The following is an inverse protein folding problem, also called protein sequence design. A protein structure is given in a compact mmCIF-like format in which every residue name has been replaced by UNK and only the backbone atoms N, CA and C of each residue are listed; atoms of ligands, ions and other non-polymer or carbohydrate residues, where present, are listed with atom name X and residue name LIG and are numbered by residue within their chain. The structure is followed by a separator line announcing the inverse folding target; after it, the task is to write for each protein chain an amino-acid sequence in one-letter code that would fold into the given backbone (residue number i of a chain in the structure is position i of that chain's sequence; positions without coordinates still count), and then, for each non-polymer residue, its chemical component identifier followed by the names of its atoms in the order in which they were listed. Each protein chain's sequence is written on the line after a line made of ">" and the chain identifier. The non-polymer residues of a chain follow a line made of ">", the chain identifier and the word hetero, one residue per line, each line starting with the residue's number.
data_IF_522272097050
#
_entry.id   IF_522272097050
#
_cell.length_a   1.000
_cell.length_b   1.000
_cell.length_c   1.000
_cell.angle_alpha   90.00
_cell.angle_beta   90.00
_cell.angle_gamma   90.00
#
_symmetry.space_group_name_H-M   'P 1'
#
loop_
_entity.id
_entity.type
_entity.pdbx_description
1 polymer ?
#
# COMPACT_ATOMS: atom_id res chain seq x y z
N UNK A 1 21.33 10.68 -11.65
CA UNK A 1 19.71 9.83 -11.49
C UNK A 1 19.68 10.38 -10.08
N UNK A 2 18.12 11.08 -10.56
CA UNK A 2 17.69 11.67 -9.03
C UNK A 2 16.59 10.78 -8.16
N UNK A 3 16.67 11.30 -7.05
CA UNK A 3 16.19 10.17 -5.55
C UNK A 3 14.19 10.86 -6.10
N UNK A 4 13.19 9.82 -5.77
CA UNK A 4 11.59 10.48 -5.66
C UNK A 4 11.83 11.38 -4.51
N UNK A 5 10.55 12.46 -5.22
CA UNK A 5 10.65 13.26 -3.47
C UNK A 5 10.05 12.99 -2.63
N UNK A 6 10.14 13.28 -1.44
CA UNK A 6 9.03 12.44 0.02
C UNK A 6 7.93 12.62 -0.67
N UNK A 7 7.35 13.74 -1.02
CA UNK A 7 6.10 13.59 -1.47
C UNK A 7 5.21 12.89 -2.92
N UNK A 8 6.35 12.08 -3.63
CA UNK A 8 6.12 11.33 -4.87
C UNK A 8 6.20 10.05 -3.91
N UNK A 9 7.07 9.63 -3.02
CA UNK A 9 7.11 8.34 -2.35
C UNK A 9 5.79 8.06 -1.27
N UNK A 10 5.27 9.53 -0.61
CA UNK A 10 3.92 9.23 0.51
C UNK A 10 2.94 9.36 -0.77
N UNK A 11 2.73 9.77 -1.72
CA UNK A 11 1.67 9.48 -2.99
C UNK A 11 1.77 7.90 -3.43
N UNK A 12 2.70 7.56 -3.04
CA UNK A 12 2.57 5.84 -4.07
C UNK A 12 2.31 5.48 -2.55
N UNK A 13 2.91 5.08 -1.49
CA UNK A 13 2.62 4.49 -0.41
C UNK A 13 0.92 4.29 -0.17
N UNK A 14 0.77 6.14 -0.11
CA UNK A 14 -1.08 6.19 0.22
C UNK A 14 -2.09 5.54 -0.69
N UNK A 15 -1.54 5.93 -1.91
CA UNK A 15 -2.68 5.05 -3.46
C UNK A 15 -2.52 3.34 -2.59
N UNK A 16 -1.16 2.47 -2.04
CA UNK A 16 -1.29 1.09 -1.82
C UNK A 16 -2.59 0.73 -0.51
N UNK A 17 -2.74 1.90 0.25
CA UNK A 17 -3.40 1.95 1.56
C UNK A 17 -4.99 2.27 1.10
N UNK A 18 -4.95 3.15 0.20
CA UNK A 18 -6.24 3.37 -0.24
C UNK A 18 -7.09 2.19 -0.94
N UNK A 19 -6.35 1.51 -1.64
CA UNK A 19 -6.02 0.27 -2.81
C UNK A 19 -6.74 -1.13 -1.57
N UNK A 20 -5.34 -0.99 -0.39
CA UNK A 20 -5.63 -2.13 0.85
C UNK A 20 -7.07 -2.28 1.14
N UNK A 21 -7.06 -0.68 2.26
CA UNK A 21 -8.84 -0.29 2.43
C UNK A 21 -9.94 -0.48 1.99
N UNK A 22 -9.97 -0.23 0.33
CA UNK A 22 -10.94 -1.00 -0.12
C UNK A 22 -11.10 -2.21 -0.60
N UNK A 23 -10.66 -2.92 -0.70
CA UNK A 23 -10.25 -4.30 -0.70
C UNK A 23 -10.59 -5.35 0.19
N UNK A 24 -10.26 -4.62 1.78
CA UNK A 24 -9.77 -5.49 3.07
C UNK A 24 -10.82 -6.98 2.75
N UNK A 25 -12.23 -7.14 2.13
CA UNK A 25 -12.59 -8.02 2.82
C UNK A 25 -12.87 -9.45 1.49
N UNK A 26 -11.48 -9.42 1.09
CA UNK A 26 -10.88 -10.30 0.24
C UNK A 26 -9.55 -10.67 0.50
N UNK A 27 -9.50 -10.24 1.89
CA UNK A 27 -8.19 -10.91 2.78
C UNK A 27 -6.87 -11.14 2.20
N UNK A 28 -6.13 -11.56 1.54
CA UNK A 28 -4.81 -11.37 1.29
C UNK A 28 -4.79 -11.29 -0.03
N UNK A 29 -5.82 -11.06 -0.89
CA UNK A 29 -6.07 -10.86 -2.24
C UNK A 29 -5.92 -8.96 -2.21
N UNK A 30 -6.33 -8.65 -1.28
CA UNK A 30 -6.36 -7.07 -1.22
C UNK A 30 -4.93 -6.72 -1.57
N UNK A 31 -3.82 -6.99 -0.96
CA UNK A 31 -2.14 -6.76 -1.25
C UNK A 31 -2.27 -6.61 -2.51
N UNK A 32 -2.27 -7.27 -3.12
CA UNK A 32 -1.98 -7.77 -4.89
C UNK A 32 -2.57 -6.55 -5.34
N UNK A 33 -4.12 -6.07 -5.10
CA UNK A 33 -4.50 -5.00 -5.46
C UNK A 33 -3.81 -3.78 -5.15
N UNK A 34 -3.49 -3.34 -4.00
CA UNK A 34 -2.92 -2.54 -3.37
C UNK A 34 -1.01 -2.41 -4.31
N UNK A 35 -0.53 -3.72 -4.63
CA UNK A 35 0.64 -3.59 -5.28
C UNK A 35 0.71 -2.94 -7.04
N UNK A 36 -0.63 -3.51 -7.28
CA UNK A 36 -1.16 -2.82 -8.36
C UNK A 36 -0.94 -1.25 -8.44
N UNK A 37 -1.60 -0.89 -7.36
CA UNK A 37 -2.48 0.43 -7.07
C UNK A 37 -0.43 1.37 -7.17
N UNK A 38 0.12 1.08 -6.08
CA UNK A 38 1.51 1.82 -5.80
C UNK A 38 2.70 2.10 -7.74
N UNK A 39 2.36 0.23 -8.10
CA UNK A 39 2.65 0.55 -9.63
C UNK A 39 2.24 1.01 -10.25
N UNK A 40 1.01 1.25 -10.79
CA UNK A 40 -0.13 1.96 -11.35
C UNK A 40 0.43 3.97 -10.92
N UNK A 41 0.55 3.80 -9.76
CA UNK A 41 0.70 4.97 -9.35
C UNK A 41 2.25 5.28 -10.16
N UNK A 42 3.55 4.91 -9.25
CA UNK A 42 4.33 5.01 -10.02
C UNK A 42 4.75 5.00 -11.73
N UNK A 43 4.68 4.14 -12.37
CA UNK A 43 4.62 4.17 -13.78
C UNK A 43 3.78 5.31 -14.99
N UNK A 44 2.57 5.46 -13.76
CA UNK A 44 1.93 6.38 -14.73
C UNK A 44 1.90 7.87 -14.50
N UNK A 45 1.89 8.28 -13.12
CA UNK A 45 1.99 9.62 -12.54
C UNK A 45 3.07 10.12 -12.38
N UNK A 46 4.42 9.25 -11.75
CA UNK A 46 5.35 9.37 -11.50
C UNK A 46 6.53 8.83 -12.53
N UNK A 47 6.57 8.36 -12.99
CA UNK A 47 7.81 7.87 -14.21
C UNK A 47 7.50 8.88 -15.64
N UNK A 48 6.10 9.38 -16.05
CA UNK A 48 5.83 9.55 -16.81
C UNK A 48 6.63 11.27 -17.01
N UNK A 49 6.86 11.88 -15.40
CA UNK A 49 8.09 13.11 -15.13
C UNK A 49 9.47 12.87 -15.55
N UNK A 50 10.25 11.59 -15.96
CA UNK A 50 11.41 11.20 -16.10
C UNK A 50 11.72 9.99 -14.90
N UNK A 51 12.00 8.81 -15.85
CA UNK A 51 12.34 7.44 -15.40
C UNK A 51 12.81 7.47 -14.32
N UNK A 52 12.70 7.79 -12.73
CA UNK A 52 13.83 7.32 -11.94
C UNK A 52 13.68 5.93 -12.39
N UNK A 53 15.10 5.24 -12.28
CA UNK A 53 15.12 3.37 -11.83
C UNK A 53 15.22 3.33 -10.97
N UNK A 54 14.31 2.68 -9.78
CA UNK A 54 14.39 2.06 -8.97
C UNK A 54 15.13 1.07 -9.14
N UNK A 55 16.17 0.76 -8.57
CA UNK A 55 17.04 -0.42 -8.50
C UNK A 55 16.68 -1.06 -7.03
N UNK A 56 15.67 -2.24 -7.64
CA UNK A 56 15.32 -3.77 -7.15
C UNK A 56 16.61 -4.72 -6.81
N UNK A 57 16.84 -5.31 -5.72
CA UNK A 57 17.45 -6.15 -5.58
C UNK A 57 16.35 -7.70 -6.14
N UNK A 58 16.95 -8.63 -6.65
CA UNK A 58 16.15 -9.66 -6.95
C UNK A 58 15.22 -10.10 -5.14
N UNK A 59 13.84 -9.91 -5.44
CA UNK A 59 13.24 -10.72 -4.11
C UNK A 59 13.55 -11.90 -3.94
N UNK A 60 13.48 -12.14 -2.75
CA UNK A 60 13.26 -13.83 -2.28
C UNK A 60 12.23 -14.22 -2.38
N UNK A 61 12.07 -15.44 -3.21
CA UNK A 61 10.64 -16.44 -3.53
C UNK A 61 10.97 -17.81 -3.75
N UNK A 62 9.96 -18.31 -3.06
CA UNK A 62 8.83 -17.68 -2.50
C UNK A 62 8.55 -17.79 -0.82
N UNK A 63 7.49 -16.65 -0.75
CA UNK A 63 7.61 -16.21 1.05
C UNK A 63 6.26 -16.80 1.65
N UNK A 64 6.88 -16.82 3.28
CA UNK A 64 6.43 -17.89 3.96
C UNK A 64 5.61 -16.27 4.65
N UNK A 65 5.87 -15.29 4.77
CA UNK A 65 5.79 -14.15 5.90
C UNK A 65 4.20 -14.44 5.55
N UNK A 66 4.01 -13.50 6.87
CA UNK A 66 2.37 -13.08 6.77
C UNK A 66 2.24 -12.04 7.35
N UNK A 67 3.31 -11.20 7.29
CA UNK A 67 3.07 -9.83 7.13
C UNK A 67 3.02 -8.97 6.01
N UNK A 68 1.57 -7.93 5.56
CA UNK A 68 1.05 -8.12 4.32
C UNK A 68 2.28 -6.62 3.63
N UNK A 69 2.70 -5.69 3.97
CA UNK A 69 3.79 -5.27 3.83
C UNK A 69 4.96 -5.73 3.34
N UNK A 70 5.70 -6.80 3.80
CA UNK A 70 6.24 -7.32 3.47
C UNK A 70 6.19 -8.42 1.93
N UNK A 71 4.63 -8.69 1.55
CA UNK A 71 4.11 -9.70 0.74
C UNK A 71 4.13 -8.69 -0.53
N UNK A 72 3.43 -7.44 -0.06
CA UNK A 72 3.33 -5.91 -0.89
C UNK A 72 4.78 -5.76 -1.63
N UNK A 73 5.10 -5.42 -1.22
CA UNK A 73 6.48 -5.17 -1.11
C UNK A 73 7.67 -6.18 -2.28
N UNK A 74 7.49 -7.32 -2.01
CA UNK A 74 7.89 -8.46 -2.53
C UNK A 74 7.44 -8.87 -4.11
N UNK A 75 5.78 -8.66 -4.33
CA UNK A 75 5.29 -8.79 -5.47
C UNK A 75 5.88 -7.23 -5.96
N UNK A 76 6.34 -6.11 -5.55
CA UNK A 76 6.06 -4.88 -6.22
C UNK A 76 7.53 -5.24 -6.69
N UNK A 77 8.99 -5.40 -6.26
CA UNK A 77 10.01 -5.58 -6.26
C UNK A 77 10.04 -6.52 -7.45
N UNK A 78 9.38 -7.95 -7.80
CA UNK A 78 9.24 -8.43 -8.73
C UNK A 78 8.96 -8.27 -9.44
N UNK A 79 7.86 -7.16 -9.72
CA UNK A 79 7.00 -6.74 -10.72
C UNK A 79 7.98 -5.94 -11.96
N UNK A 80 9.03 -4.79 -10.99
CA UNK A 80 9.95 -4.28 -11.28
C UNK A 80 11.27 -5.03 -12.15
N UNK A 81 11.83 -6.02 -11.20
CA UNK A 81 13.16 -6.80 -11.81
C UNK A 81 12.81 -7.79 -13.21
N UNK A 82 11.48 -8.20 -13.09
CA UNK A 82 10.80 -9.05 -14.29
C UNK A 82 10.97 -7.87 -15.94
N UNK A 83 10.90 -6.70 -15.36
CA UNK A 83 11.19 -5.49 -16.34
C UNK A 83 9.27 -5.05 -17.11
N UNK A 84 8.69 -5.43 -16.53
CA UNK A 84 7.22 -4.98 -16.96
C UNK A 84 7.38 -3.32 -17.52
N UNK A 85 6.66 -3.21 -18.78
CA UNK A 85 7.16 -1.84 -18.87
C UNK A 85 5.13 -0.94 -18.77
N UNK A 86 4.12 -2.09 -18.36
CA UNK A 86 3.02 -1.44 -18.37
C UNK A 86 2.73 -2.01 -16.94
N UNK A 87 1.64 -1.73 -16.44
CA UNK A 87 1.12 -2.61 -15.19
C UNK A 87 -0.46 -2.73 -15.90
N UNK A 88 -0.68 -4.20 -15.84
CA UNK A 88 -1.57 -5.26 -16.26
C UNK A 88 -2.32 -5.89 -14.94
N UNK A 89 -3.51 -6.47 -15.39
CA UNK A 89 -4.10 -7.80 -14.23
C UNK A 89 -3.19 -8.53 -14.10
N UNK A 90 -2.69 -9.29 -15.74
CA UNK A 90 -2.22 -10.53 -16.04
C UNK A 90 -0.95 -10.79 -15.16
N UNK A 91 0.41 -9.63 -15.77
CA UNK A 91 1.63 -9.31 -14.91
C UNK A 91 1.95 -9.46 -13.77
N UNK A 92 0.62 -8.91 -12.82
CA UNK A 92 0.45 -8.61 -11.63
C UNK A 92 0.13 -9.92 -10.60
N UNK A 93 -1.00 -10.48 -11.54
CA UNK A 93 -1.37 -12.06 -11.13
C UNK A 93 -0.26 -13.11 -11.08
N UNK A 94 0.43 -12.95 -11.99
CA UNK A 94 1.77 -13.58 -12.46
C UNK A 94 2.79 -13.36 -11.37
N UNK A 95 2.61 -12.11 -10.84
CA UNK A 95 4.18 -11.43 -10.33
C UNK A 95 3.62 -12.55 -8.18
N UNK A 96 2.50 -12.18 -8.00
CA UNK A 96 1.84 -12.73 -6.84
C UNK A 96 1.79 -14.09 -6.72
N UNK A 97 1.60 -14.89 -7.88
CA UNK A 97 1.67 -16.37 -7.42
C UNK A 97 3.12 -16.39 -7.42
N UNK A 98 3.90 -16.11 -7.59
CA UNK A 98 5.51 -16.33 -7.40
C UNK A 98 5.56 -16.30 -6.13
N UNK A 99 5.14 -14.81 -5.33
CA UNK A 99 5.49 -14.28 -3.83
C UNK A 99 4.59 -15.42 -3.03
N UNK A 100 2.87 -15.83 -3.41
CA UNK A 100 2.68 -16.63 -2.72
C UNK A 100 1.71 -17.66 -3.40
N UNK A 101 3.00 -18.87 -3.97
CA UNK A 101 2.34 -19.85 -4.65
C UNK A 101 1.10 -20.75 -4.43
N UNK A 102 1.11 -21.32 -2.82
CA UNK A 102 0.28 -21.70 -2.12
C UNK A 102 -1.19 -20.56 -2.27
N UNK A 103 -1.18 -19.27 -2.62
CA UNK A 103 -2.94 -18.89 -2.56
C UNK A 103 -2.83 -18.80 -4.33
N UNK A 104 -2.70 -19.69 -5.01
CA UNK A 104 -2.50 -19.39 -6.58
C UNK A 104 -4.09 -19.34 -7.06
N UNK A 105 -5.29 -20.12 -6.18
CA UNK A 105 -5.91 -20.10 -6.72
C UNK A 105 -6.72 -19.43 -6.18
N UNK A 106 -6.79 -18.35 -4.72
CA UNK A 106 -7.44 -17.49 -4.58
C UNK A 106 -6.62 -15.93 -5.42
N UNK A 107 -5.68 -16.18 -6.16
CA UNK A 107 -5.30 -15.08 -6.54
C UNK A 107 -5.69 -14.96 -7.95
N UNK A 108 -5.54 -16.44 -8.52
CA UNK A 108 -6.85 -15.89 -10.24
C UNK A 108 -7.95 -16.15 -10.30
N UNK A 109 -8.65 -16.19 -8.54
CA UNK A 109 -9.74 -16.30 -8.67
C UNK A 109 -10.68 -14.70 -8.79
N UNK A 110 -9.52 -13.59 -8.69
CA UNK A 110 -9.79 -12.03 -8.72
C UNK A 110 -10.67 -11.64 -9.80
N UNK A 111 -11.79 -10.97 -10.39
CA UNK A 111 -12.29 -10.82 -11.78
C UNK A 111 -11.27 -9.40 -11.80
N UNK A 112 -11.10 -9.57 -12.75
CA UNK A 112 -10.21 -8.69 -13.51
C UNK A 112 -10.75 -7.56 -13.83
N UNK A 113 -12.28 -6.92 -14.10
CA UNK A 113 -13.10 -5.85 -13.70
C UNK A 113 -13.05 -5.03 -12.27
N UNK A 114 -13.42 -6.39 -11.41
CA UNK A 114 -13.03 -5.41 -10.30
C UNK A 114 -11.51 -5.45 -9.51
N UNK A 115 -10.90 -5.92 -10.55
CA UNK A 115 -9.43 -5.44 -9.77
C UNK A 115 -9.14 -3.93 -10.05
N UNK A 116 -9.53 -4.26 -11.52
CA UNK A 116 -9.57 -2.63 -12.31
C UNK A 116 -10.05 -2.01 -12.01
N UNK A 117 -11.33 -1.73 -11.48
CA UNK A 117 -11.84 -0.55 -10.75
C UNK A 117 -11.21 -0.52 -9.49
N UNK A 118 -11.18 -0.75 -8.68
CA UNK A 118 -10.21 -0.38 -6.96
C UNK A 118 -8.80 -0.04 -7.70
N UNK A 119 -7.93 -0.31 -8.30
CA UNK A 119 -6.47 0.31 -8.84
C UNK A 119 -6.80 1.46 -9.20
N UNK A 120 -7.68 1.47 -10.32
CA UNK A 120 -8.47 3.20 -10.82
C UNK A 120 -8.96 4.39 -9.86
N UNK A 121 -9.90 3.63 -8.77
CA UNK A 121 -10.54 4.21 -7.69
C UNK A 121 -9.33 5.00 -6.94
N UNK A 122 -8.15 4.22 -6.45
CA UNK A 122 -7.13 4.17 -5.50
C UNK A 122 -6.53 5.23 -6.48
N UNK A 123 -5.64 5.26 -7.43
CA UNK A 123 -4.78 6.37 -7.92
C UNK A 123 -5.68 7.76 -8.29
N UNK A 124 -6.73 7.77 -8.39
CA UNK A 124 -7.58 8.89 -8.48
C UNK A 124 -8.14 9.75 -7.37
N UNK A 125 -8.11 8.99 -5.85
CA UNK A 125 -8.09 8.97 -4.63
C UNK A 125 -6.88 11.16 -4.63
N UNK A 126 -7.72 11.71 -3.84
CA UNK A 126 -7.61 12.90 -3.69
C UNK A 126 -6.55 12.48 -2.54
N UNK A 127 -5.63 12.64 -1.70
CA UNK A 127 -4.98 11.84 -0.95
C UNK A 127 -3.67 13.22 -0.25
N UNK A 128 -3.81 14.45 -0.67
CA UNK A 128 -3.16 15.59 -0.32
C UNK A 128 -2.95 16.10 0.95
N UNK A 129 -4.72 16.17 1.87
CA UNK A 129 -4.32 16.58 3.14
C UNK A 129 -4.90 15.44 4.21
N UNK A 130 -4.53 15.31 5.19
CA UNK A 130 -4.53 14.43 6.24
C UNK A 130 -6.09 14.48 6.31
N UNK A 131 -7.02 15.59 6.13
CA UNK A 131 -8.49 15.56 6.46
C UNK A 131 -9.14 14.32 5.14
N UNK A 132 -8.35 14.10 3.83
CA UNK A 132 -8.54 13.54 2.80
C UNK A 132 -7.99 12.02 2.96
N UNK A 133 -7.05 12.15 3.64
CA UNK A 133 -6.29 10.35 4.44
C UNK A 133 -7.38 10.40 5.35
N UNK A 134 -7.87 10.56 6.49
CA UNK A 134 -8.74 10.24 7.30
C UNK A 134 -9.72 9.80 6.76
N UNK A 135 -10.68 10.67 5.83
CA UNK A 135 -12.13 10.50 4.99
C UNK A 135 -11.71 8.98 4.75
N UNK A 136 -10.58 8.93 3.73
CA UNK A 136 -10.54 7.87 3.08
C UNK A 136 -10.03 6.07 4.24
N UNK A 137 -10.03 6.25 5.05
CA UNK A 137 -10.03 5.73 6.03
C UNK A 137 -11.44 5.63 6.68
N UNK A 138 -12.14 6.20 7.12
CA UNK A 138 -13.71 6.29 7.20
C UNK A 138 -14.33 5.50 6.47
N UNK A 139 -14.29 6.22 5.44
CA UNK A 139 -14.84 4.77 4.11
C UNK A 139 -14.85 3.19 4.23
N UNK A 140 -13.71 3.21 4.94
CA UNK A 140 -13.78 1.54 4.79
C UNK A 140 -13.86 0.87 6.32
N UNK A 141 -13.15 1.63 7.54
CA UNK A 141 -13.19 1.61 9.08
C UNK A 141 -14.27 2.78 9.57
N UNK A 142 -15.31 1.94 10.77
CA UNK A 142 -15.98 2.84 11.00
C UNK A 142 -15.41 2.92 12.70
N UNK A 143 -14.29 4.24 12.37
CA UNK A 143 -13.93 4.81 13.77
C UNK A 143 -14.60 5.54 13.88
N UNK A 144 -14.84 5.89 15.59
CA UNK A 144 -15.80 6.89 16.56
C UNK A 144 -14.86 7.86 17.33
N UNK A 145 -15.16 9.02 17.46
CA UNK A 145 -15.35 9.92 18.51
C UNK A 145 -13.80 10.10 19.03
N UNK A 146 -13.29 9.61 19.43
CA UNK A 146 -11.46 10.00 20.31
C UNK A 146 -10.62 9.29 19.39
N UNK A 147 -10.71 8.15 18.71
CA UNK A 147 -10.18 7.54 17.78
C UNK A 147 -9.90 8.04 16.68
N UNK A 148 -11.08 8.76 16.14
CA UNK A 148 -10.97 9.52 15.35
C UNK A 148 -9.55 11.13 15.09
N UNK A 149 -10.01 11.23 16.40
CA UNK A 149 -8.84 12.52 16.60
C UNK A 149 -7.43 12.42 17.07
N UNK A 150 -7.35 10.74 17.67
CA UNK A 150 -6.25 10.06 17.84
C UNK A 150 -5.46 9.68 15.95
N UNK A 151 -5.96 9.09 15.35
CA UNK A 151 -5.82 9.10 13.87
C UNK A 151 -5.51 10.79 13.10
N UNK A 152 -6.32 11.51 13.68
CA UNK A 152 -5.98 12.55 12.62
C UNK A 152 -4.31 13.39 13.21
N UNK A 153 -4.38 13.27 14.54
CA UNK A 153 -3.01 13.61 15.27
C UNK A 153 -1.98 12.83 14.70
N UNK A 154 -2.13 11.31 14.28
CA UNK A 154 -0.78 10.70 14.30
C UNK A 154 -0.64 11.16 12.55
N UNK A 155 -1.53 11.42 11.68
CA UNK A 155 -1.13 11.47 10.75
C UNK A 155 -0.96 12.68 10.30
N UNK A 156 -1.10 14.07 10.92
CA UNK A 156 -0.97 15.55 11.17
C UNK A 156 1.11 15.37 11.33
N UNK A 157 1.26 14.38 12.84
CA UNK A 157 2.43 14.50 12.97
C UNK A 157 3.48 13.84 11.59
N UNK A 158 2.90 12.49 11.26
CA UNK A 158 3.16 11.96 9.94
C UNK A 158 3.64 13.04 8.69
N UNK A 159 2.47 13.53 8.34
CA UNK A 159 2.29 14.88 7.43
C UNK A 159 3.60 15.88 7.49
N UNK A 160 4.37 15.97 8.48
CA UNK A 160 5.14 17.02 9.04
C UNK A 160 5.98 16.64 9.25
N UNK A 161 6.78 15.13 9.27
CA UNK A 161 7.89 14.73 10.04
C UNK A 161 8.60 14.57 8.12
N UNK A 162 9.94 15.14 8.27
CA UNK A 162 10.27 15.64 6.95
C UNK A 162 11.91 14.39 6.78
N UNK A 163 12.36 13.32 8.26
CA UNK A 163 13.55 12.54 8.49
C UNK A 163 12.01 10.91 8.03
N UNK A 164 12.94 10.01 7.07
CA UNK A 164 12.59 8.96 6.67
C UNK A 164 12.57 7.85 7.78
N UNK A 165 13.22 7.96 9.12
CA UNK A 165 13.14 7.06 10.24
C UNK A 165 12.18 7.82 10.93
N UNK A 166 12.03 9.23 11.37
CA UNK A 166 10.90 9.29 12.19
C UNK A 166 9.44 9.37 11.57
N UNK A 167 10.03 9.74 9.92
CA UNK A 167 8.46 8.88 9.32
C UNK A 167 7.63 7.14 9.51
N UNK A 168 8.83 6.46 9.65
CA UNK A 168 8.65 5.04 9.83
C UNK A 168 8.11 4.85 11.17
N UNK A 169 8.94 5.50 12.46
CA UNK A 169 8.54 5.28 13.93
C UNK A 169 7.38 5.77 13.85
N UNK A 170 6.89 7.20 13.97
CA UNK A 170 5.00 7.65 13.15
C UNK A 170 4.41 6.65 13.19
N UNK A 171 4.62 5.69 11.81
CA UNK A 171 3.75 5.02 11.26
C UNK A 171 3.94 3.94 12.13
N UNK A 172 4.59 3.16 12.61
CA UNK A 172 4.97 2.57 13.65
C UNK A 172 3.83 2.36 14.94
N UNK A 173 4.08 4.05 15.51
CA UNK A 173 3.19 4.36 16.73
C UNK A 173 1.98 3.97 16.11
N UNK A 174 1.25 4.48 15.04
CA UNK A 174 -0.30 4.15 14.82
C UNK A 174 -0.28 3.19 14.46
N UNK A 175 0.20 2.02 13.87
CA UNK A 175 -0.39 0.72 13.97
C UNK A 175 -0.14 0.05 15.35
N UNK A 176 0.73 0.42 16.31
CA UNK A 176 0.30 0.29 17.85
C UNK A 176 -0.23 0.62 18.77
N UNK A 177 -0.93 1.65 18.10
CA UNK A 177 -2.39 2.52 18.63
C UNK A 177 -3.59 1.60 18.12
N UNK A 178 -3.56 0.67 17.35
CA UNK A 178 -5.19 0.35 16.56
C UNK A 178 -5.74 -0.90 17.52
N UNK A 179 -4.84 -1.19 18.19
CA UNK A 179 -5.56 -2.53 19.33
C UNK A 179 -6.27 -1.70 20.22
N UNK A 180 -5.86 -0.41 20.99
CA UNK A 180 -6.51 0.41 21.70
C UNK A 180 -7.93 1.36 21.31
N UNK A 181 -8.42 0.88 19.79
CA UNK A 181 -9.20 1.64 19.33
C UNK A 181 -10.86 0.61 19.91
N UNK A 182 -11.99 1.46 19.32
CA UNK A 182 -13.13 0.72 20.32
C UNK A 182 -13.90 0.09 18.32
N UNK A 183 -12.84 -0.93 18.16
CA UNK A 183 -12.90 -1.14 16.64
C UNK A 183 -13.54 -3.22 16.79
N UNK A 184 -14.34 -3.93 16.32
CA UNK A 184 -13.83 -5.33 16.41
C UNK A 184 -12.79 -5.38 15.75
N UNK A 185 -12.80 -6.86 16.18
CA UNK A 185 -11.30 -7.62 15.24
C UNK A 185 -10.57 -7.34 13.82
N UNK A 186 -11.62 -7.70 13.12
CA UNK A 186 -11.58 -7.65 11.94
C UNK A 186 -11.01 -6.11 11.48
N UNK A 187 -11.94 -5.09 11.63
CA UNK A 187 -11.28 -3.69 11.44
C UNK A 187 -10.16 -3.53 11.77
N UNK A 188 -10.24 -4.00 13.09
CA UNK A 188 -8.19 -3.43 13.60
C UNK A 188 -7.35 -4.04 12.71
N UNK A 189 -7.60 -5.63 12.25
CA UNK A 189 -6.32 -6.19 11.59
C UNK A 189 -6.74 -5.93 9.99
N UNK A 190 -7.60 -4.90 9.75
CA UNK A 190 -7.53 -3.87 7.67
C UNK A 190 -6.87 -2.91 8.29
N UNK A 191 -7.01 -2.28 9.01
CA UNK A 191 -6.20 -0.94 9.48
C UNK A 191 -4.52 -1.42 9.92
N UNK A 192 -4.12 -2.48 10.58
CA UNK A 192 -3.25 -2.96 11.21
C UNK A 192 -2.43 -3.42 9.63
N UNK A 193 -3.05 -3.93 8.58
CA UNK A 193 -2.41 -4.52 7.62
C UNK A 193 -2.01 -3.56 6.22
N UNK A 194 -2.65 -2.44 6.15
CA UNK A 194 -3.03 -1.37 5.58
C UNK A 194 -1.95 -0.06 6.07
N UNK A 195 -1.72 -0.22 7.06
CA UNK A 195 -0.59 0.73 8.03
C UNK A 195 0.64 0.14 7.62
N UNK A 196 0.87 -1.42 7.99
CA UNK A 196 1.92 -2.32 7.52
C UNK A 196 2.54 -2.20 5.95
N UNK A 197 1.61 -1.94 5.05
CA UNK A 197 1.53 -1.72 3.67
C UNK A 197 2.03 -0.30 3.46
N UNK A 198 1.49 0.58 4.09
CA UNK A 198 2.17 2.45 4.10
C UNK A 198 3.47 2.11 4.33
N UNK A 199 4.17 1.66 5.62
CA UNK A 199 5.64 2.07 6.17
C UNK A 199 6.46 0.60 5.40
N UNK A 200 5.76 -0.33 4.73
CA UNK A 200 7.29 -1.14 4.00
C UNK A 200 6.88 -0.54 2.39
N UNK A 201 5.83 0.27 2.22
CA UNK A 201 5.39 0.58 0.45
C UNK A 201 6.86 1.92 0.45
N UNK A 202 6.66 2.67 1.42
CA UNK A 202 7.10 4.24 1.81
C UNK A 202 8.80 3.48 1.82
N UNK A 203 8.64 2.54 2.40
CA UNK A 203 10.48 2.30 2.34
C UNK A 203 10.87 1.38 1.11
N UNK A 204 10.21 0.90 0.41
CA UNK A 204 10.59 0.38 -1.13
C UNK A 204 10.99 1.61 -1.93
N UNK A 205 9.79 2.64 -2.37
CA UNK A 205 10.18 3.77 -2.55
C UNK A 205 11.39 4.93 -2.38
N UNK A 206 11.83 4.55 -1.14
CA UNK A 206 13.00 5.32 -0.72
C UNK A 206 14.44 4.65 -1.12
N UNK A 207 14.52 3.19 -1.65
CA UNK A 207 15.49 2.51 -1.99
C UNK A 207 16.14 3.42 -3.40
#
# INVERSE_FOLDING_TARGET
>A
MGELTRQQKEAIAWADVVAGLMTAESGFVSLFIAAAASMAYYKDKVANEGWKTIITEEPVLPSNSNNYGILHNLTCEKYLTDGYDQVTYNEILITAVKVRPDLASEIYGIAQDYFQEKVEMAIQKNLVSVDDKVNAILDAVPLKGVDIDKVYQLLTVIDNTDDDDDWQTNVQNLIQLVPSFNLNDNDKNVLINSFEILKNSYQLWSK
#
